data_IF_383334507810
#
_entry.id   IF_383334507810
#
_cell.length_a   1.000
_cell.length_b   1.000
_cell.length_c   1.000
_cell.angle_alpha   90.00
_cell.angle_beta   90.00
_cell.angle_gamma   90.00
#
_symmetry.space_group_name_H-M   'P 1'
#
loop_
_entity.id
_entity.type
_entity.pdbx_description
1 polymer ?
#
# COMPACT_ATOMS: atom_id res chain seq x y z
N UNK A 1 -0.82 -20.73 9.16
CA UNK A 1 -1.21 -19.40 10.43
C UNK A 1 -2.15 -18.32 9.71
N UNK A 2 -2.55 -18.31 8.42
CA UNK A 2 -3.65 -17.60 7.93
C UNK A 2 -5.08 -17.59 7.87
N UNK A 3 -5.17 -18.67 8.30
CA UNK A 3 -6.81 -19.27 8.43
C UNK A 3 -7.69 -18.27 9.14
N UNK A 4 -6.60 -17.85 10.40
CA UNK A 4 -7.38 -17.28 11.65
C UNK A 4 -8.10 -15.75 11.15
N UNK A 5 -7.84 -15.33 10.16
CA UNK A 5 -7.58 -13.91 9.97
C UNK A 5 -8.66 -13.36 8.52
N UNK A 6 -9.44 -14.69 8.33
CA UNK A 6 -10.15 -14.18 7.08
C UNK A 6 -11.42 -14.04 7.72
N UNK A 7 -11.84 -13.96 8.91
CA UNK A 7 -13.24 -14.09 8.93
C UNK A 7 -13.21 -12.66 10.26
N UNK A 8 -12.67 -11.75 10.18
CA UNK A 8 -12.36 -10.79 10.81
C UNK A 8 -13.12 -9.80 10.42
N UNK A 9 -14.84 -9.18 10.55
CA UNK A 9 -15.10 -7.73 10.02
C UNK A 9 -14.35 -6.57 10.15
N UNK A 10 -13.47 -6.86 10.95
CA UNK A 10 -12.89 -5.37 11.08
C UNK A 10 -11.93 -5.06 9.47
N UNK A 11 -12.33 -4.21 9.11
CA UNK A 11 -11.23 -3.64 7.50
C UNK A 11 -10.16 -3.93 7.72
N UNK A 12 -9.29 -3.73 8.84
CA UNK A 12 -7.71 -3.37 8.87
C UNK A 12 -7.30 -4.47 8.90
N UNK A 13 -7.48 -6.04 9.22
CA UNK A 13 -7.52 -7.19 9.00
C UNK A 13 -6.88 -7.59 7.37
N UNK A 14 -8.44 -7.32 6.99
CA UNK A 14 -8.64 -7.44 5.47
C UNK A 14 -7.20 -7.15 4.34
N UNK A 15 -6.98 -5.59 4.82
CA UNK A 15 -6.17 -4.64 4.64
C UNK A 15 -4.50 -5.51 4.40
N UNK A 16 -4.06 -5.57 5.56
CA UNK A 16 -2.75 -6.73 6.07
C UNK A 16 -2.27 -7.10 5.27
N UNK A 17 -3.79 -8.52 4.98
CA UNK A 17 -3.74 -10.09 4.41
C UNK A 17 -3.67 -9.76 2.87
N UNK A 18 -4.48 -8.54 2.71
CA UNK A 18 -3.94 -8.35 1.65
C UNK A 18 -2.95 -7.80 0.78
N UNK A 19 -1.99 -7.25 1.26
CA UNK A 19 -0.63 -6.47 1.62
C UNK A 19 0.14 -7.39 1.74
N UNK A 20 -0.03 -8.76 2.64
CA UNK A 20 1.12 -9.89 2.50
C UNK A 20 0.71 -10.90 1.44
N UNK A 21 -0.61 -11.18 0.85
CA UNK A 21 -0.84 -11.60 -0.57
C UNK A 21 -0.45 -10.94 -1.83
N UNK A 22 -0.56 -9.87 -1.44
CA UNK A 22 0.18 -8.97 -2.80
C UNK A 22 1.86 -9.10 -2.71
N UNK A 23 2.39 -9.32 -1.66
CA UNK A 23 3.97 -9.86 -1.85
C UNK A 23 3.90 -10.72 -1.97
N UNK A 24 3.31 -11.84 -1.30
CA UNK A 24 3.48 -13.35 -1.49
C UNK A 24 3.24 -13.99 -2.75
N UNK A 25 2.44 -13.00 -3.15
CA UNK A 25 1.74 -13.67 -4.54
C UNK A 25 3.20 -13.22 -5.80
N UNK A 26 3.38 -11.95 -6.10
CA UNK A 26 4.45 -11.09 -6.87
C UNK A 26 6.31 -11.34 -6.78
N UNK A 27 6.31 -11.59 -5.26
CA UNK A 27 7.75 -10.99 -4.92
C UNK A 27 8.03 -12.10 -4.09
N UNK A 28 9.06 -12.82 -4.60
CA UNK A 28 10.05 -13.80 -3.57
C UNK A 28 10.80 -13.51 -1.90
N UNK A 29 10.00 -12.10 -1.70
CA UNK A 29 10.17 -11.69 -0.43
C UNK A 29 9.67 -12.10 0.73
N UNK A 30 10.36 -12.77 1.46
CA UNK A 30 9.69 -13.33 2.71
C UNK A 30 9.24 -12.47 3.64
N UNK A 31 8.09 -12.58 3.85
CA UNK A 31 7.25 -11.90 4.35
C UNK A 31 7.72 -11.39 6.18
N UNK A 32 8.46 -12.41 6.35
CA UNK A 32 9.20 -11.86 7.56
C UNK A 32 10.38 -10.99 7.66
N UNK A 33 10.76 -10.60 6.19
CA UNK A 33 11.59 -9.29 5.99
C UNK A 33 10.64 -7.64 5.98
N UNK A 34 9.26 -7.73 6.14
CA UNK A 34 8.29 -6.74 6.20
C UNK A 34 7.97 -7.01 7.62
N UNK A 35 7.63 -8.16 7.86
CA UNK A 35 7.22 -7.99 9.66
C UNK A 35 8.36 -7.23 10.52
N UNK A 36 9.92 -7.58 9.98
CA UNK A 36 10.92 -7.00 10.74
C UNK A 36 11.63 -5.68 10.53
N UNK A 37 10.69 -4.69 9.27
CA UNK A 37 10.73 -3.80 9.25
C UNK A 37 9.44 -2.44 9.66
N UNK A 38 9.05 -3.73 11.09
CA UNK A 38 7.87 -2.66 12.10
C UNK A 38 6.84 -1.93 11.58
N UNK A 39 6.80 -2.12 10.16
CA UNK A 39 5.47 -2.03 9.12
C UNK A 39 4.50 -2.76 9.57
N UNK A 40 4.17 -3.03 10.89
CA UNK A 40 2.63 -3.79 11.43
C UNK A 40 2.00 -1.89 11.50
N UNK A 41 1.32 -1.62 10.15
CA UNK A 41 0.19 -0.68 10.06
C UNK A 41 -0.91 -1.25 10.92
N UNK A 42 -0.88 0.48 11.67
CA UNK A 42 -2.93 -0.45 12.85
C UNK A 42 -3.41 0.44 12.20
N UNK A 43 -4.37 0.78 11.11
CA UNK A 43 -5.56 1.60 10.66
C UNK A 43 -6.50 1.74 11.53
N UNK A 44 -6.32 2.30 12.55
CA UNK A 44 -6.97 3.02 13.24
C UNK A 44 -7.50 4.53 12.54
N UNK A 45 -6.65 5.46 12.46
CA UNK A 45 -7.10 6.78 11.21
C UNK A 45 -6.49 6.68 9.58
N UNK A 46 -7.39 5.73 8.86
CA UNK A 46 -7.17 5.98 7.13
C UNK A 46 -8.05 7.27 6.59
N UNK A 47 -8.01 7.64 5.56
CA UNK A 47 -8.16 8.45 4.71
C UNK A 47 -8.05 8.16 3.22
N UNK A 48 -9.50 7.06 2.87
CA UNK A 48 -9.25 6.58 1.41
C UNK A 48 -9.28 7.55 0.35
N UNK A 49 -8.39 7.65 -0.93
CA UNK A 49 -8.29 8.51 -1.87
C UNK A 49 -8.88 7.85 -3.04
N UNK A 50 -9.04 6.55 -3.52
CA UNK A 50 -9.37 6.19 -4.50
C UNK A 50 -10.57 5.58 -4.30
N UNK A 51 -11.70 6.04 -3.51
CA UNK A 51 -12.94 5.05 -2.95
C UNK A 51 -13.50 4.71 -3.84
N UNK A 52 -13.89 4.79 -5.39
CA UNK A 52 -14.37 4.34 -6.75
C UNK A 52 -12.99 3.48 -7.45
N UNK A 53 -12.09 3.53 -7.48
CA UNK A 53 -11.26 2.44 -8.14
C UNK A 53 -11.17 1.03 -7.56
N UNK A 54 -11.68 0.26 -8.59
CA UNK A 54 -11.70 -1.39 -8.26
C UNK A 54 -10.30 -2.22 -8.21
N UNK A 55 -8.99 -1.98 -9.01
CA UNK A 55 -8.00 -2.27 -9.09
C UNK A 55 -7.08 -1.71 -7.81
N UNK A 56 -7.16 -0.36 -7.55
CA UNK A 56 -6.31 0.41 -6.67
C UNK A 56 -6.60 0.43 -5.22
N UNK A 57 -6.06 0.13 -4.05
CA UNK A 57 -6.84 0.59 -3.09
C UNK A 57 -5.11 1.32 -2.36
N UNK A 58 -5.72 2.47 -2.25
CA UNK A 58 -5.12 4.03 -2.02
C UNK A 58 -5.96 4.28 -0.80
N UNK A 59 -4.81 5.09 0.26
CA UNK A 59 -5.13 5.67 1.21
C UNK A 59 -4.33 6.10 1.97
N UNK A 60 -4.13 7.33 2.89
CA UNK A 60 -3.17 7.64 3.51
C UNK A 60 -3.35 7.19 5.51
N UNK A 61 -2.47 7.20 5.72
CA UNK A 61 -2.73 6.72 7.39
C UNK A 61 -1.48 7.67 8.31
N UNK A 62 -1.58 7.81 9.21
CA UNK A 62 -0.92 8.72 10.51
C UNK A 62 -0.01 7.10 11.09
N UNK A 63 1.45 7.38 10.80
CA UNK A 63 2.28 5.97 11.56
C UNK A 63 2.72 7.27 12.65
N UNK A 64 2.98 6.95 13.82
CA UNK A 64 3.22 8.39 15.23
C UNK A 64 3.05 9.87 14.79
N UNK A 65 3.98 9.92 14.25
CA UNK A 65 4.33 11.71 14.33
C UNK A 65 4.36 11.60 12.43
N UNK A 66 4.95 10.08 12.04
CA UNK A 66 4.51 10.38 9.96
C UNK A 66 3.80 10.23 9.19
N UNK A 67 2.99 10.84 8.58
CA UNK A 67 2.25 10.32 7.74
C UNK A 67 2.51 9.62 6.28
N UNK A 68 1.87 8.70 6.29
CA UNK A 68 2.31 7.75 5.38
C UNK A 68 0.65 7.65 4.29
N UNK A 69 1.36 7.23 2.88
CA UNK A 69 0.68 7.32 1.63
C UNK A 69 0.92 5.69 1.59
N UNK A 70 -0.45 4.55 1.19
CA UNK A 70 0.13 3.02 0.78
C UNK A 70 -0.63 3.11 -0.61
N UNK A 71 -0.47 2.58 -1.21
CA UNK A 71 -0.67 2.61 -2.95
C UNK A 71 -0.78 0.73 -3.34
N UNK A 72 -1.42 0.30 -3.42
CA UNK A 72 -2.02 -1.26 -3.61
C UNK A 72 -2.36 -1.61 -5.15
N UNK A 73 -1.64 -1.87 -5.81
CA UNK A 73 -2.66 -2.71 -7.03
C UNK A 73 -3.41 -3.62 -6.72
N UNK A 74 -4.53 -4.23 -6.81
CA UNK A 74 -4.78 -5.85 -6.65
C UNK A 74 -5.38 -6.38 -7.72
N UNK A 75 -4.93 -5.88 -9.24
CA UNK A 75 -5.20 -6.40 -10.51
C UNK A 75 -3.52 -7.15 -10.89
N UNK A 76 -4.15 -8.35 -12.12
CA UNK A 76 -3.20 -8.29 -12.73
C UNK A 76 -2.34 -7.60 -13.93
N UNK A 77 -3.14 -6.52 -14.13
CA UNK A 77 -3.36 -5.10 -15.06
C UNK A 77 -2.28 -3.69 -14.54
N UNK A 78 -1.44 -3.14 -15.34
CA UNK A 78 -1.39 -1.76 -15.20
C UNK A 78 -2.50 -0.83 -14.16
N UNK A 79 -2.27 -0.49 -13.53
CA UNK A 79 -3.02 0.81 -13.16
C UNK A 79 -2.80 2.49 -12.51
N UNK A 80 -3.08 2.90 -12.56
CA UNK A 80 -3.13 4.21 -12.56
C UNK A 80 -3.57 5.24 -11.48
N UNK A 81 -2.49 5.59 -10.16
CA UNK A 81 -2.94 6.39 -9.09
C UNK A 81 -2.87 7.94 -9.04
N UNK A 82 -4.24 8.48 -9.50
CA UNK A 82 -4.24 9.92 -9.25
C UNK A 82 -4.60 10.28 -7.73
N UNK A 83 -3.45 10.72 -7.39
CA UNK A 83 -3.62 11.46 -6.25
C UNK A 83 -4.02 12.61 -6.07
N UNK A 84 -4.51 13.31 -4.76
CA UNK A 84 -5.09 14.75 -5.10
C UNK A 84 -3.85 15.42 -4.54
N UNK A 85 -3.84 16.50 -5.10
CA UNK A 85 -3.35 17.85 -4.85
C UNK A 85 -2.07 18.31 -3.95
N UNK A 86 -3.00 17.86 -2.87
CA UNK A 86 -1.95 17.72 -1.32
C UNK A 86 -1.27 16.47 -0.85
N UNK A 87 -1.28 15.97 -2.09
CA UNK A 87 0.07 14.64 -1.95
C UNK A 87 0.76 14.85 -2.89
N UNK A 88 2.17 15.60 -3.19
CA UNK A 88 2.85 16.52 -3.82
C UNK A 88 4.14 15.33 -3.80
N UNK A 89 5.01 15.79 -2.63
CA UNK A 89 6.37 15.06 -2.03
C UNK A 89 6.39 13.89 -1.22
N UNK A 90 7.39 13.39 -1.03
CA UNK A 90 7.26 12.27 -0.12
C UNK A 90 8.20 11.35 -0.79
N UNK A 91 8.82 10.59 0.56
CA UNK A 91 9.79 9.47 0.49
C UNK A 91 9.34 7.79 0.02
N UNK A 92 9.64 7.10 -0.88
CA UNK A 92 9.43 6.10 -1.28
C UNK A 92 10.14 4.93 -0.10
N UNK A 93 9.36 4.27 1.16
CA UNK A 93 9.70 3.70 2.05
C UNK A 93 9.60 2.12 2.05
N UNK A 94 9.03 1.33 0.59
CA UNK A 94 8.87 0.48 0.54
C UNK A 94 7.96 0.41 -0.80
N UNK A 95 8.69 -0.57 -2.15
CA UNK A 95 8.85 -0.62 -3.35
C UNK A 95 8.68 -1.83 -3.84
N UNK A 96 8.10 -3.03 -3.96
CA UNK A 96 8.25 -4.39 -4.32
C UNK A 96 8.48 -4.27 -5.83
N UNK A 97 8.37 -3.80 -6.87
CA UNK A 97 9.36 -3.44 -8.22
C UNK A 97 10.71 -3.09 -7.96
N UNK A 98 11.52 -2.81 -9.04
CA UNK A 98 12.60 -2.08 -9.19
C UNK A 98 12.70 -0.91 -9.61
N UNK A 99 11.41 -0.48 -10.50
CA UNK A 99 10.94 0.89 -10.67
C UNK A 99 10.44 1.79 -9.65
N UNK A 100 10.52 3.02 -9.73
CA UNK A 100 10.20 3.55 -8.64
C UNK A 100 9.13 4.83 -9.37
N UNK A 101 7.54 4.60 -9.42
CA UNK A 101 7.12 5.55 -10.00
C UNK A 101 6.44 6.77 -9.03
N UNK A 102 7.05 6.82 -7.85
CA UNK A 102 6.49 7.97 -7.26
C UNK A 102 7.46 9.46 -7.11
N UNK A 103 8.36 9.50 -8.27
CA UNK A 103 9.15 10.20 -8.78
C UNK A 103 8.15 11.86 -8.52
N UNK A 104 8.06 12.93 -8.26
CA UNK A 104 6.99 14.14 -8.47
C UNK A 104 6.12 14.07 -9.34
N UNK A 105 5.17 12.63 -9.40
CA UNK A 105 3.64 12.94 -10.37
C UNK A 105 2.13 12.70 -9.56
N UNK A 106 1.26 13.59 -10.07
CA UNK A 106 0.10 13.09 -9.25
C UNK A 106 -0.45 12.29 -9.66
N UNK A 107 0.10 11.72 -11.07
CA UNK A 107 -0.80 9.96 -11.84
C UNK A 107 0.73 9.25 -11.87
N UNK A 108 0.48 7.99 -10.73
CA UNK A 108 1.49 7.03 -10.36
C UNK A 108 0.79 5.58 -10.94
N UNK A 109 1.68 5.55 -11.84
CA UNK A 109 1.63 4.36 -12.74
C UNK A 109 2.49 3.06 -11.89
N UNK A 110 0.79 1.85 -11.27
CA UNK A 110 1.55 0.51 -10.87
C UNK A 110 1.45 -0.40 -11.51
N UNK A 111 2.71 -1.21 -11.41
CA UNK A 111 2.99 -2.57 -12.27
C UNK A 111 1.48 -3.32 -11.69
N UNK A 112 0.91 -4.63 -11.82
CA UNK A 112 0.47 -5.47 -11.60
C UNK A 112 0.99 -5.89 -10.42
N UNK A 113 -0.22 -6.15 -9.24
CA UNK A 113 0.54 -6.27 -7.58
C UNK A 113 1.91 -5.44 -7.07
N UNK A 114 1.46 -4.09 -7.43
CA UNK A 114 2.83 -3.48 -7.34
C UNK A 114 1.73 -2.62 -5.63
N UNK A 115 2.98 -2.84 -4.41
CA UNK A 115 2.59 -2.37 -3.39
C UNK A 115 4.00 -1.20 -2.55
N UNK A 116 3.45 -0.12 -3.19
CA UNK A 116 3.98 1.34 -2.55
C UNK A 116 4.07 2.12 -1.31
N UNK A 117 4.88 2.19 -0.75
CA UNK A 117 4.71 3.12 0.73
C UNK A 117 5.29 3.73 0.99
N UNK A 118 4.99 5.24 0.95
CA UNK A 118 5.47 6.42 0.77
C UNK A 118 5.48 7.25 2.17
N UNK A 119 6.11 7.93 2.70
CA UNK A 119 6.25 9.08 3.46
C UNK A 119 6.29 10.00 3.14
N UNK A 120 5.02 10.76 3.25
CA UNK A 120 4.46 12.13 2.28
C UNK A 120 4.48 12.85 3.72
N UNK A 121 5.12 14.42 3.11
CA UNK A 121 5.14 15.86 3.62
C UNK A 121 3.98 16.53 4.23
#
# INVERSE_FOLDING_TARGET
MYHKYSHSRNPTYYLKYSFCQSIEKYNHYSTKKLFKANLILVYENYDLILKDNSEINAYTEELKDDKILVLLNFSDQIAIATLPNTISNGRTMINNYKTDPFKEKQAIELEPYQALIVEIE
#
